data_IF_683505332939
#
_entry.id   IF_683505332939
#
_cell.length_a   1.000
_cell.length_b   1.000
_cell.length_c   1.000
_cell.angle_alpha   90.00
_cell.angle_beta   90.00
_cell.angle_gamma   90.00
#
_symmetry.space_group_name_H-M   'P 1'
#
loop_
_entity.id
_entity.type
_entity.pdbx_description
1 polymer ?
#
# COMPACT_ATOMS: atom_id res chain seq x y z
N UNK A 1 -6.27 2.51 -18.33
CA UNK A 1 -6.60 1.70 -17.22
C UNK A 1 -7.20 2.22 -15.91
N UNK A 2 -8.11 1.75 -15.67
CA UNK A 2 -9.05 2.59 -14.45
C UNK A 2 -8.09 2.05 -13.08
N UNK A 3 -8.17 3.35 -12.48
CA UNK A 3 -7.11 3.73 -11.15
C UNK A 3 -8.29 2.71 -9.98
N UNK A 4 -8.00 2.77 -9.36
CA UNK A 4 -8.93 2.47 -7.74
C UNK A 4 -9.66 3.58 -7.84
N UNK A 5 -10.90 3.42 -7.80
CA UNK A 5 -12.01 4.28 -7.73
C UNK A 5 -12.49 4.98 -6.18
N UNK A 6 -11.93 4.67 -5.63
CA UNK A 6 -11.80 4.93 -3.77
C UNK A 6 -10.89 6.01 -3.33
N UNK A 7 -10.11 7.12 -4.39
CA UNK A 7 -9.75 8.00 -3.36
C UNK A 7 -10.59 9.09 -4.06
N UNK A 8 -11.73 9.76 -3.84
CA UNK A 8 -12.55 10.73 -3.74
C UNK A 8 -11.77 11.74 -3.02
N UNK A 9 -11.92 13.49 -3.33
CA UNK A 9 -11.58 14.06 -2.83
C UNK A 9 -12.47 15.06 -1.30
N UNK A 10 -11.56 14.72 -0.43
CA UNK A 10 -12.14 14.79 0.98
C UNK A 10 -11.18 16.49 1.31
N UNK A 11 -12.29 16.98 1.97
CA UNK A 11 -11.22 18.13 2.46
C UNK A 11 -10.22 17.95 3.76
N UNK A 12 -9.97 16.53 4.19
CA UNK A 12 -8.99 16.10 5.26
C UNK A 12 -7.92 15.91 4.39
N UNK A 13 -6.68 15.58 5.56
CA UNK A 13 -5.53 14.74 4.16
C UNK A 13 -5.49 13.94 3.94
N UNK A 14 -5.24 14.17 2.14
CA UNK A 14 -5.26 12.97 1.71
C UNK A 14 -4.07 12.48 1.04
N UNK A 15 -3.81 11.39 0.49
CA UNK A 15 -2.47 10.78 0.19
C UNK A 15 -2.84 10.02 -1.07
N UNK A 16 -2.40 10.37 -2.51
CA UNK A 16 -2.33 9.21 -3.50
C UNK A 16 -0.96 9.17 -4.27
N UNK A 17 -0.43 7.96 -4.10
CA UNK A 17 0.29 7.65 -4.86
C UNK A 17 0.24 6.64 -5.79
N UNK A 18 0.64 6.66 -7.22
CA UNK A 18 1.22 5.18 -8.32
C UNK A 18 2.22 4.58 -8.20
N UNK A 19 2.15 3.77 -8.09
CA UNK A 19 3.21 3.06 -9.04
C UNK A 19 3.90 2.61 -9.87
N UNK A 20 5.31 2.82 -10.33
CA UNK A 20 5.40 2.08 -12.22
C UNK A 20 6.00 0.22 -11.88
N UNK A 21 5.85 0.22 -13.14
CA UNK A 21 5.79 -1.09 -12.79
C UNK A 21 7.19 -2.18 -12.53
N UNK A 22 7.41 -2.51 -11.95
CA UNK A 22 8.63 -3.21 -11.04
C UNK A 22 8.32 -4.35 -10.61
N UNK A 23 9.56 -5.09 -10.44
CA UNK A 23 9.66 -6.79 -10.47
C UNK A 23 9.93 -6.50 -8.81
N UNK A 24 8.98 -7.41 -7.73
CA UNK A 24 8.73 -7.18 -6.56
C UNK A 24 9.05 -9.14 -6.15
N UNK A 25 10.14 -9.35 -5.48
CA UNK A 25 10.64 -10.80 -5.25
C UNK A 25 9.92 -11.02 -3.79
N UNK A 26 9.82 -12.38 -3.31
CA UNK A 26 9.16 -12.45 -2.46
C UNK A 26 9.60 -11.80 -0.81
N UNK A 27 8.99 -11.45 -0.20
CA UNK A 27 9.13 -10.26 1.10
C UNK A 27 9.72 -9.49 0.82
N UNK A 28 9.76 -8.83 -0.90
CA UNK A 28 9.99 -7.48 -0.89
C UNK A 28 9.07 -6.04 -0.75
N UNK A 29 9.30 -5.00 -0.70
CA UNK A 29 8.55 -3.85 -0.02
C UNK A 29 8.36 -3.43 -1.76
N UNK A 30 7.47 -2.74 -1.76
CA UNK A 30 6.81 -2.21 -2.73
C UNK A 30 7.35 -0.58 -3.43
N UNK A 31 7.50 0.24 -3.79
CA UNK A 31 7.95 1.19 -4.28
C UNK A 31 6.65 1.81 -4.84
N UNK A 32 6.15 2.87 -3.91
CA UNK A 32 5.46 4.25 -4.88
C UNK A 32 6.22 4.85 -5.53
N UNK A 33 5.36 5.20 -6.68
CA UNK A 33 5.76 6.00 -8.11
C UNK A 33 6.13 7.83 -7.62
N UNK A 34 6.58 8.42 -8.01
CA UNK A 34 6.37 10.03 -8.17
C UNK A 34 5.19 10.83 -8.45
N UNK A 35 4.55 10.24 -8.74
CA UNK A 35 3.02 10.71 -9.05
C UNK A 35 1.99 10.47 -7.79
N UNK A 36 2.37 11.87 -7.24
CA UNK A 36 1.40 11.94 -5.80
C UNK A 36 0.90 13.09 -5.99
N UNK A 37 -0.67 13.17 -5.24
CA UNK A 37 -1.26 14.05 -5.13
C UNK A 37 -1.60 14.09 -3.65
N UNK A 38 -1.35 15.29 -2.84
CA UNK A 38 -0.79 15.24 -0.77
C UNK A 38 -1.00 16.48 -1.34
N UNK A 39 -2.58 16.52 0.01
CA UNK A 39 -3.36 17.51 0.69
C UNK A 39 -3.56 17.22 2.51
N UNK A 40 -3.12 18.64 2.71
CA UNK A 40 -2.33 18.32 4.48
C UNK A 40 -1.17 17.76 5.00
N UNK A 41 -1.33 17.96 5.56
CA UNK A 41 0.43 17.84 6.88
C UNK A 41 0.50 16.28 7.24
N UNK A 42 -0.63 15.49 7.20
CA UNK A 42 -0.95 14.52 7.93
C UNK A 42 -0.49 13.19 7.74
N UNK A 43 -0.05 13.35 6.28
CA UNK A 43 0.45 11.94 5.33
C UNK A 43 1.28 12.39 4.39
N UNK A 44 2.58 12.02 4.41
CA UNK A 44 3.90 12.17 3.63
C UNK A 44 4.44 10.65 3.03
N UNK A 45 5.26 11.07 2.03
CA UNK A 45 5.92 10.10 1.54
C UNK A 45 7.69 9.95 2.21
N UNK A 46 7.21 8.00 2.38
CA UNK A 46 8.72 8.34 3.07
C UNK A 46 9.79 7.83 2.29
N UNK A 47 11.11 7.57 2.99
CA UNK A 47 12.20 7.52 2.63
C UNK A 47 12.36 6.04 1.49
N UNK A 48 13.00 6.70 0.41
CA UNK A 48 13.14 5.75 -1.07
C UNK A 48 12.05 5.45 -1.76
N UNK A 49 10.64 6.15 -1.74
CA UNK A 49 9.84 5.99 -1.62
C UNK A 49 8.99 4.41 -1.47
N UNK A 50 9.35 3.81 -0.24
CA UNK A 50 9.01 2.88 0.29
C UNK A 50 7.91 2.89 1.15
N UNK A 51 8.29 3.77 1.72
CA UNK A 51 6.81 4.04 3.21
C UNK A 51 5.66 4.95 3.12
N UNK A 52 4.44 5.21 3.67
CA UNK A 52 3.92 6.61 3.78
C UNK A 52 3.82 6.03 5.54
N UNK A 53 4.03 7.74 5.47
CA UNK A 53 4.39 8.41 7.06
C UNK A 53 2.78 8.93 7.69
N UNK A 54 2.40 8.34 8.26
CA UNK A 54 0.92 8.96 9.13
C UNK A 54 1.82 9.66 10.21
N UNK A 55 1.84 10.96 10.21
CA UNK A 55 2.35 12.14 11.05
C UNK A 55 1.43 13.21 12.13
N UNK A 56 -0.29 12.61 12.07
CA UNK A 56 -0.61 12.46 13.36
C UNK A 56 -1.61 11.85 13.95
N UNK A 57 -1.70 11.67 15.34
CA UNK A 57 -3.15 10.31 15.27
C UNK A 57 -4.30 10.92 15.00
N UNK A 58 -5.13 9.25 14.89
CA UNK A 58 -6.38 9.30 14.28
C UNK A 58 -6.57 7.89 13.19
N UNK A 59 -8.00 8.03 12.80
CA UNK A 59 -7.88 7.09 11.97
C UNK A 59 -7.45 7.18 10.39
N UNK A 60 -7.16 6.45 9.92
CA UNK A 60 -6.76 6.15 8.38
C UNK A 60 -7.49 5.55 7.65
N UNK A 61 -8.03 5.25 6.66
CA UNK A 61 -8.41 4.99 5.64
C UNK A 61 -7.60 4.70 4.37
N UNK A 62 -7.18 3.60 4.08
CA UNK A 62 -6.24 3.14 3.10
C UNK A 62 -6.61 1.98 2.48
N UNK A 63 -7.09 2.36 0.79
CA UNK A 63 -7.02 1.66 -0.13
C UNK A 63 -5.73 1.17 -1.18
N UNK A 64 -5.50 0.05 -1.48
CA UNK A 64 -4.41 -0.38 -2.38
C UNK A 64 -5.48 -0.75 -3.57
N UNK A 65 -4.35 -1.12 -4.62
CA UNK A 65 -4.80 -2.18 -5.75
C UNK A 65 -3.59 -2.05 -6.35
N UNK A 66 -3.32 -3.48 -6.83
CA UNK A 66 -2.43 -3.38 -8.08
C UNK A 66 -2.89 -4.21 -9.07
N UNK A 67 -2.27 -4.89 -10.60
CA UNK A 67 -2.12 -5.21 -11.49
C UNK A 67 -0.67 -5.82 -11.50
N UNK A 68 -0.95 -7.15 -11.33
CA UNK A 68 0.40 -7.92 -10.85
C UNK A 68 0.73 -9.37 -12.00
N UNK A 69 1.26 -9.62 -12.05
CA UNK A 69 1.85 -11.43 -13.11
C UNK A 69 2.84 -12.05 -12.02
N UNK A 70 2.26 -13.16 -11.55
CA UNK A 70 3.45 -13.90 -10.29
C UNK A 70 3.99 -15.04 -11.47
N UNK A 71 5.25 -14.60 -10.98
CA UNK A 71 6.62 -15.78 -11.89
C UNK A 71 6.75 -17.44 -12.14
N UNK A 72 5.43 -17.39 -11.07
CA UNK A 72 5.25 -19.23 -11.54
C UNK A 72 3.54 -19.59 -11.29
N UNK A 73 3.16 -20.51 -11.92
CA UNK A 73 2.00 -21.15 -11.57
C UNK A 73 1.40 -21.46 -10.05
N UNK A 74 0.39 -21.04 -10.22
CA UNK A 74 -0.27 -22.19 -8.66
C UNK A 74 0.85 -21.66 -7.34
N UNK A 75 1.53 -20.93 -7.45
CA UNK A 75 1.97 -20.41 -5.87
C UNK A 75 2.17 -18.99 -6.23
N UNK A 76 1.28 -18.77 -4.84
CA UNK A 76 0.02 -17.22 -4.06
C UNK A 76 1.21 -16.13 -4.70
N UNK A 77 0.52 -15.19 -4.84
CA UNK A 77 1.19 -13.86 -4.88
C UNK A 77 0.42 -12.75 -3.91
N UNK A 78 1.14 -12.31 -2.98
CA UNK A 78 0.00 -11.85 -1.79
C UNK A 78 0.68 -10.25 -1.55
N UNK A 79 -0.35 -9.66 -1.15
CA UNK A 79 0.67 -8.45 -0.64
C UNK A 79 -0.23 -7.72 1.02
N UNK A 80 0.67 -7.32 1.59
CA UNK A 80 0.36 -7.17 3.48
C UNK A 80 0.34 -5.79 3.44
N UNK A 81 -0.46 -5.28 3.85
CA UNK A 81 -0.13 -3.83 4.72
C UNK A 81 0.65 -4.29 6.18
N UNK A 82 1.68 -3.33 6.80
CA UNK A 82 2.38 -3.36 7.74
C UNK A 82 2.01 -1.93 8.07
N UNK A 83 2.33 -1.65 9.15
CA UNK A 83 1.94 -0.66 10.72
C UNK A 83 2.91 -0.79 11.16
N UNK A 84 4.02 0.22 10.68
CA UNK A 84 4.84 0.21 11.79
C UNK A 84 5.95 -1.36 11.92
N UNK A 85 6.20 -2.14 10.44
CA UNK A 85 6.78 -3.35 10.70
C UNK A 85 5.50 -4.84 10.83
N UNK A 86 4.24 -4.32 11.35
CA UNK A 86 3.25 -4.72 11.98
C UNK A 86 2.41 -5.27 11.12
N UNK A 87 2.40 -6.84 10.38
CA UNK A 87 1.19 -6.46 9.87
C UNK A 87 -0.39 -6.30 10.40
N UNK A 88 -0.98 -6.03 9.46
CA UNK A 88 -2.32 -5.77 9.23
C UNK A 88 -3.82 -6.47 8.90
N UNK A 89 -4.32 -7.13 9.87
CA UNK A 89 -5.04 -8.38 9.29
C UNK A 89 -5.82 -8.37 7.70
N UNK A 90 -6.30 -6.68 7.90
CA UNK A 90 -7.40 -6.39 6.86
C UNK A 90 -7.05 -5.81 5.78
N UNK A 91 -5.66 -5.83 5.81
CA UNK A 91 -4.74 -4.99 4.77
C UNK A 91 -3.67 -6.27 3.89
N UNK A 92 -4.44 -7.01 3.75
CA UNK A 92 -4.19 -7.84 2.84
C UNK A 92 -4.78 -8.18 1.38
N UNK A 93 -4.22 -8.76 0.34
CA UNK A 93 -4.71 -9.20 -0.87
C UNK A 93 -3.74 -10.48 -1.56
N UNK A 94 -4.38 -11.16 -1.58
CA UNK A 94 -3.72 -12.41 -3.06
C UNK A 94 -4.55 -13.20 -3.76
N UNK A 95 -4.02 -13.32 -4.72
CA UNK A 95 -4.11 -14.24 -5.78
C UNK A 95 -2.99 -15.28 -6.34
N UNK A 96 -3.37 -16.48 -6.97
CA UNK A 96 -3.02 -17.92 -7.34
C UNK A 96 -3.00 -17.66 -8.74
N UNK A 97 -1.93 -17.66 -9.51
CA UNK A 97 -2.31 -17.49 -10.98
C UNK A 97 -2.53 -19.32 -11.47
N UNK A 98 -3.58 -19.18 -12.23
CA UNK A 98 -4.00 -19.98 -12.88
C UNK A 98 -3.62 -20.85 -14.12
N UNK A 99 -2.88 -20.18 -14.93
CA UNK A 99 -1.74 -20.78 -15.72
C UNK A 99 -0.51 -20.09 -16.09
N UNK A 100 -0.21 -20.47 -17.15
CA UNK A 100 1.91 -20.01 -17.31
C UNK A 100 1.95 -18.65 -16.67
N UNK A 101 2.93 -17.75 -16.80
CA UNK A 101 3.05 -16.62 -17.13
C UNK A 101 2.54 -15.78 -17.85
N UNK A 102 2.09 -14.83 -17.48
CA UNK A 102 1.63 -13.60 -19.06
C UNK A 102 0.11 -13.57 -18.59
N UNK A 103 -0.37 -14.04 -16.93
CA UNK A 103 -1.75 -13.77 -16.90
C UNK A 103 -1.37 -12.54 -16.03
N UNK A 104 -2.15 -11.57 -16.15
CA UNK A 104 -2.27 -10.43 -14.91
C UNK A 104 -3.52 -10.10 -14.07
N UNK A 105 -3.24 -10.06 -12.89
CA UNK A 105 -4.74 -10.09 -11.84
C UNK A 105 -4.60 -8.76 -10.99
N UNK A 106 -6.10 -8.51 -11.10
CA UNK A 106 -5.74 -6.87 -9.91
C UNK A 106 -6.18 -7.46 -8.78
N UNK A 107 -6.05 -6.69 -7.96
CA UNK A 107 -6.11 -7.32 -5.94
C UNK A 107 -6.21 -5.93 -5.74
N UNK A 108 -6.59 -6.40 -4.46
CA UNK A 108 -6.71 -5.23 -3.88
C UNK A 108 -7.42 -5.20 -2.56
N UNK A 109 -7.63 -4.27 -1.68
CA UNK A 109 -7.81 -4.11 -0.07
C UNK A 109 -8.21 -2.63 0.63
N UNK A 110 -9.26 -2.76 0.67
CA UNK A 110 -9.48 -1.28 1.69
C UNK A 110 -9.52 -1.32 3.13
N UNK A 111 -9.00 -0.85 4.12
CA UNK A 111 -8.86 -1.03 5.73
C UNK A 111 -8.34 0.36 6.44
N UNK A 112 -9.04 0.42 7.23
CA UNK A 112 -8.88 1.57 8.61
C UNK A 112 -7.84 1.12 9.34
N UNK A 113 -6.44 1.91 9.64
CA UNK A 113 -5.83 2.03 10.61
C UNK A 113 -5.79 3.04 11.37
N UNK A 114 -5.83 2.46 12.75
CA UNK A 114 -5.73 3.89 14.24
C UNK A 114 -4.11 3.86 14.36
N UNK A 115 -3.86 5.20 14.41
CA UNK A 115 -2.24 5.65 14.88
C UNK A 115 -2.93 6.22 15.88
N UNK A 116 -2.28 5.95 17.10
CA UNK A 116 -2.90 6.54 18.75
C UNK A 116 -1.58 7.25 19.16
N UNK A 117 -1.94 8.20 19.98
CA UNK A 117 -1.01 8.97 20.78
C UNK A 117 0.24 8.18 21.77
N UNK A 118 0.02 6.81 21.95
CA UNK A 118 1.27 6.45 22.45
C UNK A 118 2.92 6.69 21.39
N UNK A 119 2.58 6.95 20.12
CA UNK A 119 3.72 7.09 19.19
C UNK A 119 4.60 8.61 19.66
N UNK A 120 3.92 9.30 20.92
CA UNK A 120 4.48 10.39 21.54
C UNK A 120 5.28 9.86 22.48
N UNK A 121 5.15 9.18 23.28
CA UNK A 121 5.58 8.21 24.11
C UNK A 121 6.88 7.56 23.64
N UNK A 122 7.21 6.67 22.79
CA UNK A 122 7.82 6.31 22.11
C UNK A 122 8.96 7.14 21.33
N UNK A 123 9.02 8.60 21.32
CA UNK A 123 9.81 9.46 21.05
C UNK A 123 9.38 9.67 19.15
N UNK A 124 8.33 8.88 18.65
CA UNK A 124 8.48 8.38 17.19
C UNK A 124 7.42 9.80 16.38
N UNK A 125 8.02 10.35 15.55
CA UNK A 125 7.22 11.84 14.98
C UNK A 125 6.09 11.44 14.01
N UNK A 126 6.53 9.98 13.33
CA UNK A 126 5.14 9.48 12.49
C UNK A 126 5.32 8.22 12.77
N UNK A 127 4.26 7.18 12.55
CA UNK A 127 3.55 5.83 11.96
C UNK A 127 4.11 5.24 10.19
N UNK A 128 5.33 4.53 9.77
CA UNK A 128 5.32 4.33 8.36
C UNK A 128 4.34 3.83 8.00
N UNK A 129 3.56 3.06 7.16
CA UNK A 129 2.86 2.16 6.82
C UNK A 129 3.75 1.82 5.10
N UNK A 130 3.82 0.49 4.59
CA UNK A 130 4.32 -0.35 4.14
C UNK A 130 3.67 -0.95 3.58
N UNK A 131 3.54 -1.68 2.04
CA UNK A 131 3.14 -3.28 1.59
C UNK A 131 4.31 -3.84 0.89
N UNK A 132 4.19 -4.86 1.57
CA UNK A 132 5.09 -6.02 1.09
C UNK A 132 4.64 -7.34 0.16
N UNK A 133 5.29 -7.98 -0.47
CA UNK A 133 5.11 -9.03 -1.26
C UNK A 133 5.27 -10.33 0.12
N UNK A 134 4.32 -10.85 0.66
CA UNK A 134 4.99 -12.12 1.30
C UNK A 134 4.51 -13.06 0.50
N UNK A 135 3.77 -12.99 -0.68
CA UNK A 135 4.07 -14.41 -1.40
C UNK A 135 5.36 -14.40 -2.31
N UNK A 136 4.92 -15.32 -3.97
CA UNK A 136 6.00 -15.32 -4.76
C UNK A 136 6.21 -13.80 -5.28
N UNK A 137 7.54 -14.09 -6.17
CA UNK A 137 7.66 -12.95 -6.96
C UNK A 137 6.56 -12.97 -7.94
N UNK A 138 6.48 -11.05 -7.87
CA UNK A 138 5.17 -10.67 -8.66
C UNK A 138 6.09 -9.19 -9.91
N UNK A 139 5.70 -9.49 -11.03
CA UNK A 139 5.69 -8.52 -11.95
C UNK A 139 4.25 -7.29 -11.69
N UNK A 140 4.78 -5.94 -11.34
CA UNK A 140 3.69 -5.22 -10.75
C UNK A 140 3.90 -4.27 -12.06
N UNK A 141 2.75 -4.31 -12.61
CA UNK A 141 2.35 -3.27 -14.34
C UNK A 141 2.15 -2.12 -13.28
N UNK A 142 0.94 -2.37 -12.11
CA UNK A 142 0.57 -0.59 -11.78
C UNK A 142 0.07 -1.25 -10.04
N UNK A 143 0.29 0.19 -9.79
CA UNK A 143 -0.35 -0.20 -8.34
C UNK A 143 -0.88 1.33 -7.69
N UNK A 144 -1.56 1.63 -7.07
CA UNK A 144 -2.40 2.79 -6.68
C UNK A 144 -2.30 2.17 -5.29
N UNK A 145 -2.03 3.77 -4.21
CA UNK A 145 -2.01 3.23 -2.68
C UNK A 145 -3.11 4.84 -2.81
N UNK A 146 -4.08 4.68 -1.99
CA UNK A 146 -4.88 6.24 -1.08
C UNK A 146 -4.86 6.18 0.05
N UNK A 147 -4.33 6.63 0.77
CA UNK A 147 -4.26 7.45 2.42
C UNK A 147 -5.64 8.54 2.58
N UNK A 148 -6.42 8.29 3.54
CA UNK A 148 -7.60 9.52 4.04
C UNK A 148 -7.40 9.19 5.31
N UNK A 149 -7.04 10.45 5.82
CA UNK A 149 -7.63 10.71 7.38
C UNK A 149 -8.46 11.34 7.53
N UNK A 150 -9.32 9.82 8.31
CA UNK A 150 -10.76 10.10 8.42
C UNK A 150 -11.49 10.48 10.06
N UNK A 151 -9.94 10.57 10.61
CA UNK A 151 -10.95 10.99 12.18
C UNK A 151 -9.37 11.65 12.84
#
# INVERSE_FOLDING_TARGET
>A
MNGCNNCQNYKKSTFVATGFSEVVPANGTLTFGTSQRITGSAITMGTNNRSINLNKAGLYQISFCASAEGANNATAVSFQLNRDGVAITDGFATFTPATAAGNVENVGFTTVVEVDNTRVNTGKTFIPITITNTGDQATISFSQICVIKIA
#
